data_IF_954525621916
#
_entry.id   IF_954525621916
#
_cell.length_a   1.000
_cell.length_b   1.000
_cell.length_c   1.000
_cell.angle_alpha   90.00
_cell.angle_beta   90.00
_cell.angle_gamma   90.00
#
_symmetry.space_group_name_H-M   'P 1'
#
loop_
_entity.id
_entity.type
_entity.pdbx_description
1 polymer ?
#
# COMPACT_ATOMS: atom_id res chain seq x y z
N UNK A 1 5.16 -0.58 120.71
CA UNK A 1 3.97 -0.07 119.78
C UNK A 1 4.45 1.16 119.04
N UNK A 2 5.34 1.82 118.92
CA UNK A 2 5.56 3.14 117.98
C UNK A 2 6.67 2.20 117.00
N UNK A 3 7.57 1.07 116.96
CA UNK A 3 7.68 0.22 115.39
C UNK A 3 6.58 -0.39 114.94
N UNK A 4 6.07 -0.64 115.23
CA UNK A 4 4.49 -1.27 114.27
C UNK A 4 3.99 -0.31 113.68
N UNK A 5 3.76 0.63 114.21
CA UNK A 5 2.59 1.78 113.48
C UNK A 5 3.72 2.21 112.48
N UNK A 6 5.30 2.57 112.51
CA UNK A 6 5.92 2.71 111.53
C UNK A 6 6.05 1.50 109.98
N UNK A 7 6.20 0.68 110.82
CA UNK A 7 5.90 -0.11 109.58
C UNK A 7 4.71 -0.95 108.50
N UNK A 8 3.51 -0.72 109.43
CA UNK A 8 2.43 -0.21 109.14
C UNK A 8 2.20 1.12 107.88
N UNK A 9 2.66 2.20 108.35
CA UNK A 9 2.87 3.26 107.03
C UNK A 9 3.37 2.56 106.22
N UNK A 10 4.89 2.02 106.59
CA UNK A 10 5.55 1.99 105.08
C UNK A 10 5.20 1.05 103.91
N UNK A 11 4.55 0.23 104.69
CA UNK A 11 3.93 -0.85 104.02
C UNK A 11 2.40 0.15 103.16
N UNK A 12 1.83 0.43 103.82
CA UNK A 12 0.88 1.59 102.70
C UNK A 12 1.66 2.56 101.83
N UNK A 13 2.46 3.15 102.35
CA UNK A 13 3.12 3.76 101.10
C UNK A 13 3.54 2.91 100.23
N UNK A 14 4.24 1.76 100.52
CA UNK A 14 4.18 0.81 99.18
C UNK A 14 2.93 0.68 98.44
N UNK A 15 2.15 0.07 99.15
CA UNK A 15 1.21 -0.50 98.62
C UNK A 15 0.30 0.53 97.79
N UNK A 16 0.41 1.75 97.87
CA UNK A 16 -0.07 2.90 96.97
C UNK A 16 0.61 2.73 96.21
N UNK A 17 2.49 3.29 96.17
CA UNK A 17 3.19 3.48 95.08
C UNK A 17 2.59 2.13 93.92
N UNK A 18 2.71 0.95 94.32
CA UNK A 18 2.54 0.10 93.60
C UNK A 18 1.48 0.34 92.95
N UNK A 19 0.13 0.62 93.66
CA UNK A 19 -1.21 0.44 93.13
C UNK A 19 -1.23 1.67 92.22
N UNK A 20 -0.77 2.51 92.44
CA UNK A 20 -0.94 4.12 91.52
C UNK A 20 0.25 4.26 90.54
N UNK A 21 1.66 3.48 90.25
CA UNK A 21 2.29 3.71 89.51
C UNK A 21 2.63 2.50 88.80
N UNK A 22 2.49 1.34 89.36
CA UNK A 22 2.82 0.25 89.04
C UNK A 22 1.46 -0.70 87.63
N UNK A 23 -0.33 -0.61 88.88
CA UNK A 23 -0.73 -1.17 88.58
C UNK A 23 -1.29 -0.45 87.24
N UNK A 24 -1.27 0.45 87.14
CA UNK A 24 -2.16 1.58 85.74
C UNK A 24 -0.99 0.80 84.48
N UNK A 25 -0.03 1.07 84.22
CA UNK A 25 0.91 0.76 83.50
C UNK A 25 0.96 -0.41 82.70
N UNK A 26 0.57 -1.50 83.74
CA UNK A 26 0.23 -3.01 83.64
C UNK A 26 -0.59 -3.59 82.47
N UNK A 27 -1.97 -2.39 83.22
CA UNK A 27 -3.52 -2.67 82.87
C UNK A 27 -3.19 -2.30 81.52
N UNK A 28 -3.17 -1.03 81.05
CA UNK A 28 -2.34 -0.49 79.37
C UNK A 28 -2.01 -1.63 78.64
N UNK A 29 -0.87 -2.24 79.29
CA UNK A 29 -0.15 -2.77 78.59
C UNK A 29 -0.97 -4.24 78.06
N UNK A 30 -1.40 -4.78 79.14
CA UNK A 30 -2.17 -6.34 79.25
C UNK A 30 -3.69 -5.44 78.03
N UNK A 31 -4.23 -4.27 77.84
CA UNK A 31 -5.35 -4.28 77.12
C UNK A 31 -4.19 -4.02 75.93
N UNK A 32 -3.58 -3.41 75.73
CA UNK A 32 -2.69 -3.54 74.44
C UNK A 32 -2.16 -4.60 73.34
N UNK A 33 -2.12 -5.64 74.33
CA UNK A 33 -1.74 -7.12 73.82
C UNK A 33 -2.98 -7.42 73.70
N UNK A 34 -4.08 -7.83 74.71
CA UNK A 34 -5.73 -8.17 74.25
C UNK A 34 -6.21 -7.86 73.10
N UNK A 35 -5.91 -5.95 72.59
CA UNK A 35 -6.43 -5.46 71.60
C UNK A 35 -5.83 -5.85 70.29
N UNK A 36 -4.01 -5.78 70.25
CA UNK A 36 -3.52 -6.58 69.14
C UNK A 36 -3.83 -7.93 68.60
N UNK A 37 -4.07 -8.79 69.63
CA UNK A 37 -4.12 -10.02 69.75
C UNK A 37 -5.43 -10.23 68.50
N UNK A 38 -6.75 -9.82 69.20
CA UNK A 38 -7.57 -9.52 68.71
C UNK A 38 -8.15 -9.06 67.18
N UNK A 39 -7.66 -7.83 67.16
CA UNK A 39 -7.30 -7.83 65.62
C UNK A 39 -6.42 -8.47 64.90
N UNK A 40 -5.34 -9.02 65.01
CA UNK A 40 -4.68 -10.32 64.77
C UNK A 40 -5.67 -11.30 64.30
N UNK A 41 -6.66 -11.23 65.40
CA UNK A 41 -7.62 -12.73 65.21
C UNK A 41 -8.78 -11.97 64.08
N UNK A 42 -9.20 -11.05 64.66
CA UNK A 42 -10.12 -10.86 63.34
C UNK A 42 -9.57 -10.38 61.74
N UNK A 43 -8.29 -10.35 61.33
CA UNK A 43 -7.44 -10.11 60.39
C UNK A 43 -7.44 -11.45 59.94
N UNK A 44 -7.05 -12.32 60.27
CA UNK A 44 -6.90 -13.84 60.09
C UNK A 44 -7.93 -15.04 60.15
N UNK A 45 -9.02 -14.15 60.47
CA UNK A 45 -10.21 -14.55 60.38
C UNK A 45 -11.11 -14.20 58.61
N UNK A 46 -10.99 -13.09 58.67
CA UNK A 46 -10.97 -12.06 57.37
C UNK A 46 -9.98 -12.36 56.28
N UNK A 47 -9.06 -12.99 56.66
CA UNK A 47 -7.95 -13.54 55.20
C UNK A 47 -8.45 -14.98 55.19
N UNK A 48 -8.81 -16.23 56.33
CA UNK A 48 -9.34 -17.17 55.93
C UNK A 48 -10.88 -17.18 54.81
N UNK A 49 -11.81 -16.18 55.54
CA UNK A 49 -12.87 -15.78 54.79
C UNK A 49 -12.69 -15.63 53.39
N UNK A 50 -11.81 -14.63 52.75
CA UNK A 50 -11.26 -14.17 51.72
C UNK A 50 -10.73 -14.86 50.97
N UNK A 51 -10.04 -16.06 51.60
CA UNK A 51 -9.31 -17.39 51.16
C UNK A 51 -10.86 -18.51 50.39
N UNK A 52 -11.07 -18.89 51.60
CA UNK A 52 -12.75 -19.80 50.98
C UNK A 52 -13.63 -18.90 49.60
N UNK A 53 -13.57 -17.78 50.04
CA UNK A 53 -14.27 -17.23 48.91
C UNK A 53 -13.38 -17.17 47.81
N UNK A 54 -12.06 -16.87 47.71
CA UNK A 54 -11.87 -17.17 46.54
C UNK A 54 -11.25 -18.70 46.04
N UNK A 55 -11.34 -19.31 46.93
CA UNK A 55 -11.64 -20.81 46.14
C UNK A 55 -12.97 -21.56 45.93
N UNK A 56 -13.91 -21.09 46.20
CA UNK A 56 -15.15 -21.08 45.98
C UNK A 56 -15.20 -20.59 44.21
N UNK A 57 -14.92 -18.92 44.03
CA UNK A 57 -14.80 -18.73 43.21
C UNK A 57 -14.08 -19.04 42.00
N UNK A 58 -12.77 -19.71 42.50
CA UNK A 58 -11.67 -20.00 41.51
C UNK A 58 -12.91 -21.93 41.00
N UNK A 59 -13.26 -22.86 42.11
CA UNK A 59 -13.88 -23.47 41.26
C UNK A 59 -15.23 -23.56 40.48
N UNK A 60 -16.03 -22.60 41.00
CA UNK A 60 -16.69 -22.04 39.91
C UNK A 60 -16.28 -21.88 38.75
N UNK A 61 -15.74 -20.80 38.60
CA UNK A 61 -15.01 -20.57 36.94
C UNK A 61 -14.20 -21.82 36.58
N UNK A 62 -13.65 -22.91 37.39
CA UNK A 62 -13.48 -23.93 36.45
C UNK A 62 -14.60 -24.42 35.99
N UNK A 63 -15.88 -25.04 36.90
CA UNK A 63 -17.04 -25.38 36.40
C UNK A 63 -17.52 -24.79 35.69
N UNK A 64 -17.71 -23.61 35.35
CA UNK A 64 -18.62 -23.23 34.18
C UNK A 64 -17.02 -23.31 32.79
N UNK A 65 -15.83 -23.27 32.85
CA UNK A 65 -14.75 -22.77 31.88
C UNK A 65 -15.50 -24.45 31.65
N UNK A 66 -14.95 -25.70 32.29
CA UNK A 66 -15.55 -26.90 31.82
C UNK A 66 -16.52 -26.73 31.60
N UNK A 67 -17.64 -26.74 31.05
CA UNK A 67 -19.21 -26.91 30.74
C UNK A 67 -19.18 -25.67 29.18
N UNK A 68 -18.86 -24.98 29.49
CA UNK A 68 -18.72 -24.19 27.84
C UNK A 68 -17.24 -24.88 27.13
N UNK A 69 -16.67 -25.18 27.94
CA UNK A 69 -16.02 -26.45 26.63
C UNK A 69 -16.45 -27.39 26.19
N UNK A 70 -17.07 -28.22 26.87
CA UNK A 70 -17.73 -29.71 26.59
C UNK A 70 -19.00 -28.99 25.37
N UNK A 71 -19.47 -27.94 25.81
CA UNK A 71 -21.02 -27.08 24.91
C UNK A 71 -20.16 -27.07 23.67
N UNK A 72 -19.21 -26.16 23.74
CA UNK A 72 -18.34 -25.40 22.76
C UNK A 72 -17.68 -26.89 21.62
N UNK A 73 -17.28 -27.86 22.36
CA UNK A 73 -16.72 -29.08 22.01
C UNK A 73 -17.70 -29.66 21.15
N UNK A 74 -18.93 -30.42 21.68
CA UNK A 74 -20.53 -30.53 20.87
C UNK A 74 -20.35 -29.85 19.93
N UNK A 75 -20.80 -27.88 19.98
CA UNK A 75 -21.35 -27.52 19.08
C UNK A 75 -20.16 -27.32 17.41
N UNK A 76 -19.18 -27.82 18.08
CA UNK A 76 -17.85 -28.05 16.91
C UNK A 76 -18.42 -29.48 16.23
N UNK A 77 -18.55 -30.29 17.33
CA UNK A 77 -18.85 -31.77 16.24
C UNK A 77 -20.34 -31.95 15.55
N UNK A 78 -21.23 -30.92 15.83
CA UNK A 78 -22.03 -31.04 15.42
C UNK A 78 -22.95 -29.94 14.07
N UNK A 79 -21.24 -29.07 14.04
CA UNK A 79 -20.96 -28.53 13.16
C UNK A 79 -19.93 -29.16 11.72
N UNK A 80 -18.94 -29.85 12.47
CA UNK A 80 -17.94 -30.80 11.86
C UNK A 80 -19.17 -31.94 10.95
N UNK A 81 -20.63 -32.23 11.58
CA UNK A 81 -21.28 -33.44 10.95
C UNK A 81 -22.05 -32.79 9.65
N UNK A 82 -22.22 -31.84 10.41
CA UNK A 82 -23.51 -30.90 9.32
C UNK A 82 -22.18 -30.32 8.08
N UNK A 83 -21.40 -29.77 8.52
CA UNK A 83 -20.27 -29.50 7.42
C UNK A 83 -19.53 -30.64 6.44
N UNK A 84 -19.43 -32.14 7.10
CA UNK A 84 -19.21 -33.03 6.22
C UNK A 84 -20.39 -33.43 5.01
N UNK A 85 -21.83 -33.34 5.53
CA UNK A 85 -22.81 -33.62 4.58
C UNK A 85 -23.10 -32.60 3.70
N UNK A 86 -22.93 -31.64 3.77
CA UNK A 86 -22.74 -30.80 2.93
C UNK A 86 -21.60 -30.31 2.21
N UNK A 87 -20.69 -30.77 2.56
CA UNK A 87 -19.82 -31.04 1.46
C UNK A 87 -19.28 -31.93 0.61
N UNK A 88 -20.08 -33.37 1.17
CA UNK A 88 -20.70 -34.55 0.01
C UNK A 88 -21.71 -33.70 -0.84
N UNK A 89 -23.04 -33.54 0.00
CA UNK A 89 -23.54 -33.02 -1.16
C UNK A 89 -23.49 -32.12 -2.15
N UNK A 90 -22.38 -30.91 -1.36
CA UNK A 90 -21.48 -30.16 -2.36
C UNK A 90 -20.82 -30.84 -3.56
N UNK A 91 -19.54 -31.72 -3.25
CA UNK A 91 -19.39 -32.79 -3.92
C UNK A 91 -19.79 -33.51 -5.04
N UNK A 92 -20.85 -33.96 -4.58
CA UNK A 92 -21.94 -34.53 -5.72
C UNK A 92 -21.82 -33.58 -7.04
N UNK A 93 -23.10 -32.48 -6.25
CA UNK A 93 -23.22 -31.43 -7.64
C UNK A 93 -21.99 -31.11 -8.29
N UNK A 94 -21.07 -30.72 -7.50
CA UNK A 94 -20.00 -30.38 -8.21
C UNK A 94 -18.90 -31.28 -9.17
N UNK A 95 -19.26 -32.99 -8.70
CA UNK A 95 -18.96 -33.83 -9.88
C UNK A 95 -20.06 -33.57 -11.27
N UNK A 96 -21.28 -33.61 -11.06
CA UNK A 96 -21.72 -33.72 -12.15
C UNK A 96 -21.67 -32.73 -12.95
N UNK A 97 -21.30 -31.55 -12.25
CA UNK A 97 -21.08 -29.85 -12.93
C UNK A 97 -20.05 -29.95 -13.84
N UNK A 98 -19.05 -30.48 -13.23
CA UNK A 98 -17.63 -30.79 -13.82
C UNK A 98 -17.65 -31.82 -14.92
N UNK A 99 -18.26 -32.49 -14.67
CA UNK A 99 -18.51 -33.99 -15.65
C UNK A 99 -19.66 -32.95 -17.22
N UNK A 100 -20.65 -32.71 -16.98
CA UNK A 100 -20.94 -31.60 -18.12
C UNK A 100 -20.13 -30.28 -18.39
N UNK A 101 -19.57 -30.01 -17.95
CA UNK A 101 -18.65 -29.01 -18.36
C UNK A 101 -17.48 -29.36 -18.85
N UNK A 102 -16.79 -30.74 -18.65
CA UNK A 102 -15.81 -31.34 -19.32
C UNK A 102 -16.23 -31.57 -20.39
N UNK A 103 -17.50 -32.40 -20.77
CA UNK A 103 -17.88 -32.73 -21.84
C UNK A 103 -18.32 -31.54 -22.98
N UNK A 104 -18.88 -30.37 -22.24
CA UNK A 104 -19.07 -28.99 -22.83
C UNK A 104 -17.50 -28.48 -23.96
N UNK A 105 -16.46 -28.35 -22.64
CA UNK A 105 -15.19 -28.02 -22.60
C UNK A 105 -14.44 -29.21 -23.91
N UNK A 106 -14.62 -30.19 -24.22
CA UNK A 106 -14.22 -31.00 -25.06
C UNK A 106 -14.78 -31.18 -26.80
N UNK A 107 -15.96 -30.60 -26.45
CA UNK A 107 -16.91 -29.81 -27.79
C UNK A 107 -16.02 -28.60 -28.54
N UNK A 108 -16.41 -27.85 -27.31
CA UNK A 108 -15.03 -26.71 -27.74
C UNK A 108 -14.11 -26.49 -28.14
N UNK A 109 -12.77 -27.79 -27.57
CA UNK A 109 -11.35 -27.72 -27.85
C UNK A 109 -11.55 -28.24 -28.91
N UNK A 110 -12.58 -29.23 -29.58
CA UNK A 110 -12.59 -29.66 -30.87
C UNK A 110 -13.04 -28.86 -31.82
N UNK A 111 -13.56 -28.26 -31.26
CA UNK A 111 -14.22 -26.76 -32.45
C UNK A 111 -12.98 -25.34 -32.66
N UNK A 112 -12.02 -25.63 -31.20
CA UNK A 112 -11.23 -24.75 -31.24
C UNK A 112 -9.95 -25.15 -31.81
N UNK A 113 -9.75 -26.67 -31.58
CA UNK A 113 -8.18 -27.43 -32.49
C UNK A 113 -8.55 -27.24 -33.97
N UNK A 114 -9.87 -27.40 -34.48
CA UNK A 114 -10.22 -27.37 -35.88
C UNK A 114 -9.84 -25.66 -36.08
N UNK A 115 -10.14 -24.62 -35.41
CA UNK A 115 -9.77 -23.25 -35.90
C UNK A 115 -8.40 -23.30 -35.84
N UNK A 116 -7.37 -23.49 -34.88
CA UNK A 116 -6.64 -23.88 -34.62
C UNK A 116 -5.63 -24.24 -35.80
N UNK A 117 -5.85 -25.42 -36.52
CA UNK A 117 -5.40 -26.01 -37.63
C UNK A 117 -5.52 -24.75 -38.54
N UNK A 118 -6.68 -24.67 -38.78
CA UNK A 118 -7.28 -23.37 -39.81
C UNK A 118 -6.21 -22.28 -39.41
N UNK A 119 -6.38 -21.98 -38.58
CA UNK A 119 -5.17 -20.60 -38.58
C UNK A 119 -3.51 -20.61 -38.63
N UNK A 120 -3.38 -21.92 -38.16
CA UNK A 120 -1.92 -22.31 -38.01
C UNK A 120 -1.29 -22.29 -39.69
N UNK A 121 -2.09 -22.82 -40.54
CA UNK A 121 -1.83 -22.24 -41.82
C UNK A 121 -2.18 -21.37 -42.31
N UNK A 122 -3.06 -20.43 -42.05
CA UNK A 122 -2.31 -19.01 -42.22
C UNK A 122 -1.28 -18.32 -41.67
N UNK A 123 -0.74 -19.12 -40.07
CA UNK A 123 0.37 -18.38 -39.53
C UNK A 123 1.76 -18.44 -40.23
N UNK A 124 1.64 -19.80 -41.21
CA UNK A 124 2.64 -20.05 -41.85
C UNK A 124 3.17 -19.10 -43.06
N UNK A 125 1.64 -19.01 -43.58
CA UNK A 125 1.79 -18.19 -45.12
C UNK A 125 1.92 -16.36 -44.37
N UNK A 126 1.56 -16.28 -43.35
CA UNK A 126 2.01 -15.22 -42.44
C UNK A 126 3.21 -14.74 -42.09
N UNK A 127 3.97 -15.85 -41.66
CA UNK A 127 5.11 -15.67 -41.17
C UNK A 127 5.98 -15.63 -42.68
N UNK A 128 6.10 -16.58 -43.26
CA UNK A 128 6.69 -16.16 -44.82
C UNK A 128 5.85 -15.38 -45.31
N UNK A 129 5.20 -13.82 -45.35
CA UNK A 129 5.01 -13.23 -45.98
C UNK A 129 5.61 -12.37 -45.15
N UNK A 130 5.89 -12.15 -43.48
CA UNK A 130 6.55 -11.51 -43.06
C UNK A 130 8.13 -11.76 -42.73
N UNK A 131 8.62 -12.88 -43.37
CA UNK A 131 9.90 -13.06 -43.64
C UNK A 131 10.41 -11.88 -44.84
N UNK A 132 9.29 -12.14 -46.07
CA UNK A 132 9.28 -11.57 -47.39
C UNK A 132 9.68 -9.69 -46.37
N UNK A 133 8.70 -9.42 -46.30
CA UNK A 133 8.15 -8.15 -45.77
C UNK A 133 9.57 -7.60 -45.28
N UNK A 134 10.26 -8.95 -43.98
CA UNK A 134 11.45 -8.20 -43.40
C UNK A 134 12.57 -7.87 -43.92
N UNK A 135 12.60 -8.52 -45.20
CA UNK A 135 13.90 -8.76 -46.35
C UNK A 135 13.70 -7.30 -47.01
N UNK A 136 12.49 -6.89 -47.44
CA UNK A 136 12.46 -5.81 -47.70
C UNK A 136 12.27 -4.35 -47.10
N UNK A 137 11.46 -4.41 -46.09
CA UNK A 137 11.66 -3.53 -44.81
C UNK A 137 12.97 -3.59 -43.85
N UNK A 138 14.21 -4.15 -44.15
CA UNK A 138 15.18 -4.36 -43.69
C UNK A 138 16.29 -3.21 -43.88
N UNK A 139 15.97 -2.31 -44.97
CA UNK A 139 16.86 -1.24 -45.51
C UNK A 139 16.18 0.04 -44.54
N UNK A 140 17.09 0.98 -43.71
CA UNK A 140 16.51 2.29 -43.19
C UNK A 140 15.86 3.50 -43.37
N UNK A 141 15.84 3.47 -45.23
CA UNK A 141 15.56 3.99 -45.60
C UNK A 141 13.54 3.82 -45.91
N UNK A 142 13.29 2.27 -45.93
CA UNK A 142 11.69 1.53 -46.08
C UNK A 142 11.37 1.87 -44.20
N UNK A 143 12.19 1.90 -43.43
CA UNK A 143 11.45 1.69 -42.28
C UNK A 143 11.08 3.08 -41.86
N UNK A 144 11.78 3.71 -42.24
CA UNK A 144 11.65 5.78 -42.41
C UNK A 144 9.96 5.71 -42.51
N UNK A 145 10.45 5.34 -44.30
CA UNK A 145 8.86 5.69 -45.26
C UNK A 145 7.59 4.75 -43.94
N UNK A 146 7.57 3.62 -43.60
CA UNK A 146 6.38 3.21 -43.21
C UNK A 146 6.26 3.98 -41.69
N UNK A 147 7.14 4.78 -40.67
CA UNK A 147 7.03 5.58 -40.08
C UNK A 147 6.27 7.01 -40.62
N UNK A 148 6.24 7.47 -41.51
CA UNK A 148 5.85 8.40 -41.96
C UNK A 148 4.58 8.16 -42.82
N UNK A 149 4.52 7.65 -43.25
CA UNK A 149 3.27 6.70 -43.64
C UNK A 149 2.21 6.37 -42.55
N UNK A 150 2.40 6.05 -41.70
CA UNK A 150 1.83 6.13 -40.41
C UNK A 150 1.63 7.24 -39.62
N UNK A 151 2.59 8.22 -39.76
CA UNK A 151 2.10 10.22 -39.14
C UNK A 151 0.71 10.66 -40.27
N UNK A 152 1.05 10.44 -41.43
CA UNK A 152 0.11 10.95 -42.17
C UNK A 152 -1.46 10.18 -41.86
N UNK A 153 -1.20 8.76 -41.68
CA UNK A 153 -2.78 8.38 -40.84
C UNK A 153 -3.12 8.51 -39.75
N UNK A 154 -2.17 8.81 -38.86
CA UNK A 154 -2.71 9.46 -37.45
C UNK A 154 -3.01 10.68 -37.58
N UNK A 155 -2.33 11.66 -38.60
CA UNK A 155 -2.71 12.96 -38.62
C UNK A 155 -4.30 13.19 -39.72
N UNK A 156 -4.72 11.93 -40.15
CA UNK A 156 -6.63 11.68 -40.23
C UNK A 156 -7.13 11.65 -39.28
N UNK A 157 -6.67 10.91 -38.40
CA UNK A 157 -7.43 10.88 -37.67
C UNK A 157 -8.49 12.05 -36.41
N UNK A 158 -9.81 11.95 -35.81
CA UNK A 158 -10.60 12.25 -35.46
C UNK A 158 -9.87 12.09 -34.01
N UNK A 159 -10.32 13.64 -33.35
CA UNK A 159 -9.65 13.96 -31.85
C UNK A 159 -10.16 12.67 -31.15
N UNK A 160 -9.68 12.47 -30.25
CA UNK A 160 -10.33 11.36 -29.34
C UNK A 160 -11.33 11.65 -28.29
N UNK A 161 -11.90 11.12 -27.87
CA UNK A 161 -12.87 11.48 -26.77
C UNK A 161 -12.69 11.02 -25.74
N UNK A 162 -11.89 9.94 -25.40
CA UNK A 162 -11.64 9.58 -24.40
C UNK A 162 -10.73 10.41 -23.13
N UNK A 163 -11.36 9.76 -22.05
CA UNK A 163 -11.11 10.65 -20.95
C UNK A 163 -9.62 10.21 -20.37
N UNK A 164 -8.58 10.42 -20.59
CA UNK A 164 -7.11 10.14 -20.51
C UNK A 164 -7.02 10.17 -18.65
N UNK A 165 -7.58 9.09 -18.05
CA UNK A 165 -7.70 9.27 -16.80
C UNK A 165 -5.60 8.72 -16.63
N UNK A 166 -5.29 9.60 -16.29
CA UNK A 166 -3.39 8.85 -16.04
C UNK A 166 -3.16 8.62 -14.44
N UNK A 167 -2.05 8.02 -14.30
CA UNK A 167 -1.13 7.17 -13.46
C UNK A 167 -2.37 6.80 -12.03
N UNK A 168 -2.30 6.62 -10.85
CA UNK A 168 -2.34 6.29 -9.66
C UNK A 168 -4.05 6.55 -9.64
N UNK A 169 -5.15 6.87 -10.44
CA UNK A 169 -6.19 7.04 -10.15
C UNK A 169 -6.95 6.39 -10.83
N UNK A 170 -6.56 5.88 -12.02
CA UNK A 170 -7.58 5.21 -13.17
C UNK A 170 -7.41 3.70 -12.55
N UNK A 171 -6.53 3.16 -11.81
CA UNK A 171 -6.16 1.62 -11.26
C UNK A 171 -7.09 1.91 -9.76
N UNK A 172 -8.22 2.93 -9.45
CA UNK A 172 -8.40 3.30 -8.35
C UNK A 172 -9.98 2.95 -8.38
N UNK A 173 -10.69 2.11 -7.47
CA UNK A 173 -12.06 2.87 -7.47
C UNK A 173 -12.75 3.98 -7.10
N UNK A 174 -14.19 3.74 -7.40
CA UNK A 174 -14.84 5.48 -7.32
C UNK A 174 -14.54 6.36 -6.19
N UNK A 175 -14.76 4.99 -5.02
CA UNK A 175 -14.31 5.68 -3.69
C UNK A 175 -13.06 6.28 -3.37
N UNK A 176 -12.52 5.22 -3.81
CA UNK A 176 -10.77 6.00 -3.56
C UNK A 176 -10.40 7.20 -4.22
N UNK A 177 -11.00 6.95 -5.75
CA UNK A 177 -11.08 8.10 -6.78
C UNK A 177 -11.12 9.63 -6.06
N UNK A 178 -12.26 9.39 -5.54
CA UNK A 178 -12.96 10.76 -4.53
C UNK A 178 -12.22 11.23 -3.82
N UNK A 179 -11.80 10.23 -2.93
CA UNK A 179 -10.79 10.27 -2.14
C UNK A 179 -9.39 11.19 -2.26
N UNK A 180 -8.82 10.49 -3.11
CA UNK A 180 -7.56 10.70 -4.00
C UNK A 180 -8.13 12.67 -4.42
N UNK A 181 -8.66 12.85 -5.24
CA UNK A 181 -9.36 13.98 -5.72
C UNK A 181 -9.96 15.10 -4.53
N UNK A 182 -10.17 14.74 -3.64
CA UNK A 182 -10.04 15.30 -2.25
C UNK A 182 -9.10 16.34 -0.93
N UNK A 183 -8.03 14.90 -1.45
CA UNK A 183 -6.82 15.04 -1.45
C UNK A 183 -5.42 15.85 -2.31
N UNK A 184 -5.71 15.64 -3.22
CA UNK A 184 -4.81 16.44 -4.21
C UNK A 184 -5.86 18.37 -4.08
N UNK A 185 -6.56 18.50 -3.86
CA UNK A 185 -7.42 19.59 -3.77
C UNK A 185 -7.09 19.95 -2.42
N UNK A 186 -6.88 19.43 -1.27
CA UNK A 186 -5.97 19.70 -0.25
C UNK A 186 -4.84 20.21 -0.18
N UNK A 187 -4.05 19.02 -0.63
CA UNK A 187 -2.77 19.39 -1.22
C UNK A 187 -1.95 20.46 -2.26
N UNK A 188 -3.14 21.06 -3.14
CA UNK A 188 -2.82 22.10 -4.08
C UNK A 188 -3.07 23.51 -3.32
N UNK A 189 -3.90 23.62 -1.94
CA UNK A 189 -3.98 24.55 -1.06
C UNK A 189 -2.98 24.63 -0.12
N UNK A 190 -2.32 23.58 0.14
CA UNK A 190 -1.50 23.94 1.57
C UNK A 190 0.19 23.81 0.95
N UNK A 191 0.34 23.30 -0.58
CA UNK A 191 1.73 23.30 -1.13
C UNK A 191 1.63 24.84 -1.75
N UNK A 192 0.96 25.59 -2.34
CA UNK A 192 0.85 26.53 -2.74
C UNK A 192 1.22 27.78 -2.48
N UNK A 193 1.70 27.55 -0.37
CA UNK A 193 1.96 28.29 0.53
C UNK A 193 3.08 28.07 0.99
N UNK A 194 3.64 26.71 0.65
CA UNK A 194 5.01 26.42 1.10
C UNK A 194 6.47 26.50 -0.29
N UNK A 195 7.46 27.25 0.44
CA UNK A 195 8.54 27.18 -0.21
C UNK A 195 9.27 25.52 -0.35
N UNK A 196 10.07 25.44 -1.48
CA UNK A 196 11.08 24.38 -1.02
C UNK A 196 11.46 23.81 -0.07
N UNK A 197 11.91 24.58 1.31
CA UNK A 197 12.33 23.41 1.93
C UNK A 197 10.99 22.83 3.04
N UNK A 198 10.10 23.63 2.92
CA UNK A 198 8.92 23.56 3.43
C UNK A 198 8.16 21.88 2.94
N UNK A 199 8.12 22.26 1.51
CA UNK A 199 8.04 21.05 0.51
C UNK A 199 8.82 19.98 0.68
N UNK A 200 10.00 19.74 1.06
CA UNK A 200 11.22 18.81 1.34
C UNK A 200 11.06 18.51 2.71
N UNK A 201 10.26 19.30 4.08
CA UNK A 201 9.66 18.79 5.26
C UNK A 201 8.48 17.96 5.35
N UNK A 202 7.59 18.36 4.55
CA UNK A 202 6.26 17.97 3.74
C UNK A 202 6.54 16.01 3.46
N UNK A 203 7.20 16.37 2.09
CA UNK A 203 7.63 15.15 1.51
C UNK A 203 8.11 14.17 2.56
N UNK A 204 9.36 14.03 3.87
CA UNK A 204 9.83 13.32 4.43
C UNK A 204 8.79 12.77 5.31
N UNK A 205 7.93 13.94 6.03
CA UNK A 205 7.36 13.66 7.35
C UNK A 205 6.15 12.39 6.64
N UNK A 206 5.32 12.23 5.60
CA UNK A 206 4.59 12.28 4.63
C UNK A 206 5.08 10.84 4.43
N UNK A 207 6.18 10.47 3.70
CA UNK A 207 7.10 8.87 3.79
C UNK A 207 7.24 8.57 5.13
N UNK A 208 7.68 9.26 6.64
CA UNK A 208 7.92 8.23 7.63
C UNK A 208 6.69 8.13 7.79
N UNK A 209 5.21 8.89 7.87
CA UNK A 209 3.39 7.80 7.82
C UNK A 209 4.02 7.40 6.95
N UNK A 210 4.09 6.90 5.85
CA UNK A 210 3.93 5.75 4.74
C UNK A 210 4.48 4.88 5.77
N UNK A 211 5.58 4.68 5.96
CA UNK A 211 6.53 3.71 6.18
C UNK A 211 5.90 2.93 7.73
N UNK A 212 5.56 4.05 8.50
CA UNK A 212 4.83 3.71 9.73
C UNK A 212 3.76 2.81 9.31
N UNK A 213 2.30 3.44 8.73
CA UNK A 213 0.95 2.62 8.34
C UNK A 213 1.60 1.50 7.43
N UNK A 214 3.03 1.13 6.63
CA UNK A 214 3.53 -0.01 6.16
C UNK A 214 3.66 -0.77 7.39
N UNK A 215 4.60 -0.22 8.58
CA UNK A 215 4.70 -1.14 9.80
C UNK A 215 3.57 -1.65 10.65
N UNK A 216 2.59 -0.95 10.25
CA UNK A 216 1.15 -1.03 11.53
C UNK A 216 -0.09 -1.58 11.13
N UNK A 217 -0.18 -2.55 10.16
CA UNK A 217 -1.14 -3.18 10.00
C UNK A 217 -2.85 -2.06 10.63
N UNK A 218 -2.99 -2.76 11.85
CA UNK A 218 -3.85 -1.98 12.62
C UNK A 218 -4.55 -1.58 12.78
N UNK A 219 -3.17 -0.71 12.92
CA UNK A 219 -3.42 1.41 12.27
C UNK A 219 -3.78 1.32 11.49
N UNK A 220 -3.38 1.28 10.80
CA UNK A 220 -3.94 1.55 8.93
C UNK A 220 -5.42 0.86 8.40
N UNK A 221 -5.79 -0.02 9.28
CA UNK A 221 -6.74 -0.56 8.67
C UNK A 221 -8.11 0.45 9.46
N UNK A 222 -7.28 0.73 11.06
CA UNK A 222 -8.61 1.54 11.40
C UNK A 222 -8.64 3.02 11.52
N UNK A 223 -7.75 3.51 10.58
CA UNK A 223 -8.04 4.90 9.66
C UNK A 223 -8.42 4.67 8.46
N UNK A 224 -8.49 3.64 7.67
CA UNK A 224 -8.79 3.30 6.41
C UNK A 224 -10.42 3.13 6.75
N UNK A 225 -10.81 2.33 7.58
CA UNK A 225 -12.42 1.86 8.09
C UNK A 225 -12.93 3.45 7.79
N UNK A 226 -13.98 2.48 6.81
CA UNK A 226 -15.49 3.71 6.09
C UNK A 226 -16.57 3.47 7.63
N UNK A 227 -16.52 4.59 7.95
CA UNK A 227 -17.29 5.34 9.27
C UNK A 227 -18.07 6.81 8.59
N UNK A 228 -19.47 6.70 9.28
CA UNK A 228 -19.91 7.96 9.04
C UNK A 228 -19.87 9.51 9.37
N UNK A 229 -19.02 8.70 10.80
CA UNK A 229 -18.28 9.79 11.80
C UNK A 229 -16.63 9.82 11.68
N UNK A 230 -15.90 10.32 10.86
CA UNK A 230 -14.63 10.42 11.09
C UNK A 230 -13.71 11.22 12.24
N UNK A 231 -14.85 11.94 13.05
CA UNK A 231 -14.00 12.20 14.23
C UNK A 231 -12.84 11.55 14.84
N UNK A 232 -13.31 10.43 15.14
CA UNK A 232 -12.38 9.82 16.22
C UNK A 232 -11.06 9.49 15.18
N UNK A 233 -11.35 9.11 14.08
CA UNK A 233 -9.78 9.10 13.30
C UNK A 233 -9.10 10.03 13.23
N UNK A 234 -10.02 11.06 13.08
CA UNK A 234 -9.05 12.45 12.93
C UNK A 234 -7.96 13.31 14.57
N UNK A 235 -9.21 12.68 15.64
CA UNK A 235 -8.62 12.78 16.96
C UNK A 235 -7.40 11.67 17.06
N UNK A 236 -7.20 10.44 16.65
CA UNK A 236 -6.27 9.58 16.74
C UNK A 236 -4.95 9.91 15.75
N UNK A 237 -5.25 10.59 14.72
CA UNK A 237 -4.36 11.37 14.12
C UNK A 237 -3.54 12.44 14.97
N UNK A 238 -4.65 13.09 15.47
CA UNK A 238 -3.82 14.56 15.84
C UNK A 238 -3.19 14.28 17.43
N UNK A 239 -3.54 13.01 18.22
CA UNK A 239 -2.81 12.57 18.88
C UNK A 239 -1.19 11.67 18.70
N UNK A 240 -1.44 10.78 17.66
CA UNK A 240 0.02 10.18 17.32
C UNK A 240 0.90 11.19 16.63
N UNK A 241 0.20 12.35 16.06
CA UNK A 241 1.28 13.15 14.79
C UNK A 241 1.20 14.72 15.35
N UNK A 242 0.78 15.48 15.99
CA UNK A 242 0.71 16.51 16.15
C UNK A 242 1.72 17.44 16.99
N UNK A 243 2.52 16.38 17.55
CA UNK A 243 4.28 16.92 18.21
C UNK A 243 5.00 16.52 17.31
N UNK A 244 5.01 15.64 16.97
CA UNK A 244 5.59 14.94 15.58
C UNK A 244 6.06 15.24 14.16
N UNK A 245 4.64 15.70 13.81
CA UNK A 245 4.99 16.49 12.48
C UNK A 245 4.13 17.91 12.52
N UNK A 246 5.04 18.56 10.87
CA UNK A 246 4.55 20.41 11.04
C UNK A 246 3.02 20.53 10.47
N UNK A 247 2.14 21.54 11.12
CA UNK A 247 0.74 21.35 10.52
C UNK A 247 -0.24 21.33 9.30
N UNK A 248 1.00 21.80 8.47
CA UNK A 248 0.55 21.62 6.98
C UNK A 248 0.59 19.61 6.87
N UNK A 249 1.55 19.15 7.79
CA UNK A 249 1.30 17.62 6.96
C UNK A 249 0.11 17.04 7.95
N UNK A 250 -0.08 17.21 9.03
CA UNK A 250 -1.01 17.09 9.81
C UNK A 250 -2.59 17.50 9.33
N UNK A 251 -2.48 18.40 8.98
CA UNK A 251 -3.68 19.04 8.16
C UNK A 251 -4.18 17.77 6.92
N UNK A 252 -2.87 17.59 5.72
CA UNK A 252 -3.56 16.84 4.83
C UNK A 252 -3.59 15.20 5.41
N UNK A 253 -3.09 14.56 6.65
CA UNK A 253 -3.78 13.73 7.26
C UNK A 253 -4.62 13.67 7.58
N UNK A 254 -5.21 14.91 8.47
CA UNK A 254 -6.33 14.76 8.73
C UNK A 254 -7.96 14.53 7.30
N UNK A 255 -7.32 15.50 6.49
CA UNK A 255 -8.15 15.27 5.18
C UNK A 255 -8.18 13.55 4.81
N UNK A 256 -6.95 12.95 4.60
CA UNK A 256 -6.88 11.53 3.95
C UNK A 256 -7.51 10.74 4.75
N UNK A 257 -7.66 10.78 6.72
CA UNK A 257 -8.46 9.68 7.19
C UNK A 257 -9.68 9.96 7.12
N UNK A 258 -10.31 11.42 6.78
CA UNK A 258 -11.72 11.51 6.65
C UNK A 258 -12.34 11.27 5.35
N UNK A 259 -11.58 11.32 4.20
CA UNK A 259 -12.28 10.58 3.40
C UNK A 259 -12.71 8.79 3.60
N UNK A 260 -13.40 8.67 2.65
CA UNK A 260 -13.50 6.95 2.04
C UNK A 260 -13.00 6.29 1.41
N UNK A 261 -11.78 5.32 1.70
CA UNK A 261 -11.17 4.38 0.87
C UNK A 261 -11.78 3.57 0.68
N UNK A 262 -11.70 2.45 -0.35
CA UNK A 262 -11.89 1.08 -1.00
C UNK A 262 -11.64 -0.25 -0.69
N UNK A 263 -9.83 0.07 0.17
CA UNK A 263 -9.55 -0.44 0.47
C UNK A 263 -8.15 0.30 1.65
N UNK A 264 -7.60 -0.30 2.45
CA UNK A 264 -6.56 -0.06 3.25
C UNK A 264 -5.36 0.36 2.37
N UNK A 265 -5.00 -0.37 1.52
CA UNK A 265 -3.85 -0.15 0.67
C UNK A 265 -3.97 1.54 0.00
N UNK A 266 -5.49 1.68 -0.40
CA UNK A 266 -5.59 2.96 -1.65
C UNK A 266 -5.15 3.99 -0.31
N UNK A 267 -5.37 3.93 1.14
CA UNK A 267 -5.53 5.00 2.17
C UNK A 267 -3.71 5.34 2.59
N UNK A 268 -2.48 4.32 2.26
CA UNK A 268 -1.57 4.16 1.99
C UNK A 268 -0.95 4.91 0.99
N UNK A 269 -1.35 4.28 -0.36
CA UNK A 269 -0.86 4.90 -1.37
C UNK A 269 -1.26 6.30 -2.00
N UNK A 270 -2.32 6.63 -1.19
CA UNK A 270 -3.13 7.92 -1.59
C UNK A 270 -2.42 9.23 -0.41
N UNK A 271 -1.21 9.23 0.50
CA UNK A 271 -0.71 9.75 1.54
C UNK A 271 0.97 9.29 0.91
N UNK A 272 1.16 8.53 0.16
CA UNK A 272 2.27 8.17 -0.47
C UNK A 272 2.30 9.10 -1.90
N UNK A 273 1.35 9.38 -2.62
CA UNK A 273 0.92 10.31 -3.75
C UNK A 273 1.45 11.75 -3.35
N UNK A 274 0.82 12.15 -2.51
CA UNK A 274 0.64 13.55 -1.50
C UNK A 274 2.03 13.73 -1.69
N UNK A 275 3.49 12.49 -0.93
CA UNK A 275 4.66 12.74 -0.56
C UNK A 275 5.19 12.59 -1.88
N UNK A 276 5.29 11.95 -3.14
CA UNK A 276 5.75 12.45 -4.28
C UNK A 276 5.43 13.83 -4.92
N UNK A 277 3.82 14.30 -4.61
CA UNK A 277 3.33 15.13 -5.23
C UNK A 277 4.25 16.50 -4.64
N UNK A 278 4.75 16.70 -3.86
CA UNK A 278 5.46 17.42 -2.26
C UNK A 278 7.04 17.37 -3.40
N UNK A 279 7.69 16.63 -3.37
CA UNK A 279 8.85 16.43 -4.36
C UNK A 279 9.28 16.81 -5.59
N UNK A 280 7.92 16.61 -6.06
CA UNK A 280 7.67 17.15 -7.54
C UNK A 280 6.93 18.26 -7.59
N UNK A 281 6.52 19.13 -6.52
CA UNK A 281 6.35 20.39 -6.78
C UNK A 281 7.41 21.38 -6.20
N UNK A 282 8.05 20.55 -5.73
CA UNK A 282 9.91 21.14 -4.98
C UNK A 282 10.52 21.59 -6.29
N UNK A 283 10.31 20.30 -7.39
CA UNK A 283 10.98 20.71 -8.25
C UNK A 283 10.75 21.59 -9.43
N UNK A 284 9.08 21.53 -9.75
CA UNK A 284 8.55 22.89 -10.02
C UNK A 284 9.00 24.43 -9.43
N UNK A 285 8.93 24.49 -8.49
CA UNK A 285 9.72 25.90 -7.92
C UNK A 285 10.95 26.08 -8.24
N UNK A 286 11.67 24.51 -7.91
CA UNK A 286 13.56 25.08 -8.34
C UNK A 286 14.11 24.99 -10.21
N UNK A 287 12.53 25.08 -10.56
CA UNK A 287 12.89 25.11 -11.85
C UNK A 287 13.47 23.45 -12.77
N UNK A 288 13.50 22.61 -12.14
CA UNK A 288 14.17 21.10 -12.48
C UNK A 288 13.08 20.17 -12.62
N UNK A 289 11.99 20.52 -13.09
CA UNK A 289 10.73 19.21 -13.40
C UNK A 289 11.66 18.19 -14.74
N UNK A 290 12.03 19.11 -15.99
CA UNK A 290 12.69 18.20 -16.58
C UNK A 290 13.48 17.49 -16.63
N UNK A 291 14.71 18.11 -15.64
CA UNK A 291 15.66 16.83 -15.18
C UNK A 291 15.33 15.82 -14.72
N UNK A 292 14.33 16.01 -13.43
CA UNK A 292 13.95 15.08 -12.90
C UNK A 292 13.31 13.95 -13.34
N UNK A 293 12.44 14.59 -14.41
CA UNK A 293 11.38 13.61 -15.52
C UNK A 293 12.67 12.78 -16.17
N UNK A 294 13.19 13.31 -17.16
CA UNK A 294 14.11 12.43 -17.53
C UNK A 294 15.47 11.46 -17.08
N UNK A 295 15.86 12.11 -15.41
CA UNK A 295 16.15 10.88 -14.96
C UNK A 295 15.61 10.01 -14.58
N UNK A 296 14.51 10.02 -14.00
CA UNK A 296 13.56 9.16 -13.50
C UNK A 296 13.06 8.25 -14.69
N UNK A 297 12.91 8.71 -16.16
CA UNK A 297 12.66 7.41 -16.99
C UNK A 297 13.86 6.75 -17.49
N UNK A 298 14.78 7.58 -17.19
CA UNK A 298 16.83 7.05 -17.64
C UNK A 298 16.68 5.54 -16.25
N UNK A 299 16.16 6.18 -15.33
CA UNK A 299 16.67 5.16 -14.24
C UNK A 299 15.28 3.53 -14.54
N UNK A 300 14.30 4.23 -14.84
CA UNK A 300 13.34 3.15 -15.49
C UNK A 300 13.92 1.88 -16.35
N UNK A 301 14.60 2.44 -17.40
CA UNK A 301 15.31 1.76 -18.67
C UNK A 301 16.22 1.26 -18.25
N UNK A 302 17.28 1.63 -16.76
CA UNK A 302 18.27 0.92 -16.49
C UNK A 302 18.02 -0.37 -15.46
N UNK A 303 16.68 0.16 -14.90
CA UNK A 303 15.95 -1.15 -14.36
C UNK A 303 15.04 -2.39 -15.57
N UNK A 304 14.73 -1.95 -16.23
CA UNK A 304 14.63 -2.80 -17.60
C UNK A 304 15.68 -3.54 -17.96
N UNK A 305 16.63 -3.23 -18.02
CA UNK A 305 17.99 -3.57 -18.45
C UNK A 305 18.78 -4.11 -17.93
N UNK A 306 18.15 -4.34 -16.46
CA UNK A 306 19.04 -5.08 -15.64
C UNK A 306 18.05 -5.85 -14.45
N UNK A 307 17.35 -6.86 -15.23
CA UNK A 307 16.32 -7.55 -14.18
C UNK A 307 16.82 -7.93 -12.71
N UNK A 308 18.47 -8.33 -12.36
CA UNK A 308 18.81 -8.47 -11.18
C UNK A 308 18.31 -7.43 -10.38
N UNK A 309 19.22 -6.52 -10.62
CA UNK A 309 18.51 -5.06 -10.11
C UNK A 309 17.37 -4.69 -9.57
N UNK A 310 16.30 -4.77 -10.36
CA UNK A 310 14.90 -4.54 -10.61
C UNK A 310 14.54 -5.59 -9.24
N UNK A 311 14.86 -7.07 -9.79
CA UNK A 311 14.65 -7.91 -8.64
C UNK A 311 15.14 -7.52 -7.19
N UNK A 312 16.26 -7.28 -7.08
CA UNK A 312 17.08 -7.03 -5.77
C UNK A 312 15.85 -5.94 -5.34
N UNK A 313 15.89 -4.67 -5.57
CA UNK A 313 14.90 -3.56 -5.39
C UNK A 313 13.55 -3.68 -4.95
N UNK A 314 12.71 -4.62 -5.75
CA UNK A 314 11.38 -4.90 -5.56
C UNK A 314 11.58 -6.46 -4.49
N UNK A 315 12.89 -7.15 -3.64
CA UNK A 315 12.47 -7.90 -2.57
C UNK A 315 11.98 -7.34 -1.29
N UNK A 316 10.87 -7.21 -1.18
CA UNK A 316 10.29 -6.91 -0.23
C UNK A 316 10.65 -7.67 1.61
N UNK A 317 11.24 -8.75 1.04
CA UNK A 317 11.64 -9.55 2.20
C UNK A 317 13.10 -8.89 2.95
N UNK A 318 13.30 -7.97 2.22
CA UNK A 318 14.77 -7.37 2.41
C UNK A 318 14.17 -6.01 3.16
N UNK A 319 14.93 -5.47 4.38
CA UNK A 319 14.51 -4.19 4.92
C UNK A 319 14.74 -3.09 4.39
N UNK A 320 14.02 -2.16 3.88
CA UNK A 320 14.00 -0.76 3.19
C UNK A 320 15.07 -0.47 3.25
N UNK A 321 16.01 -0.22 4.65
CA UNK A 321 17.29 0.48 4.36
C UNK A 321 18.27 -0.25 3.59
N UNK A 322 18.29 -1.93 3.48
CA UNK A 322 18.85 -2.61 2.49
C UNK A 322 18.83 -2.10 1.32
N UNK A 323 17.84 -1.99 0.94
CA UNK A 323 17.35 -1.43 -0.57
C UNK A 323 17.79 -0.18 -0.81
N UNK A 324 17.88 0.46 0.00
CA UNK A 324 17.69 2.18 -0.17
C UNK A 324 19.76 2.15 -0.22
N UNK A 325 19.82 1.68 0.68
CA UNK A 325 21.53 1.45 0.32
C UNK A 325 22.18 0.94 -0.77
N UNK A 326 21.23 -0.22 -1.82
CA UNK A 326 21.53 -0.83 -2.50
C UNK A 326 20.98 0.41 -3.66
N UNK A 327 19.77 1.45 -3.59
CA UNK A 327 19.88 2.19 -5.12
C UNK A 327 20.65 3.12 -4.66
N UNK A 328 21.29 3.60 -3.23
CA UNK A 328 22.22 4.89 -3.43
C UNK A 328 24.02 4.49 -3.87
N UNK A 329 23.83 2.86 -3.77
CA UNK A 329 25.41 2.51 -4.27
C UNK A 329 25.28 2.79 -5.81
N UNK A 330 23.70 3.05 -6.67
CA UNK A 330 23.62 2.52 -8.26
C UNK A 330 23.87 4.61 -8.60
N UNK A 331 23.09 4.93 -7.77
CA UNK A 331 23.04 6.72 -7.93
C UNK A 331 24.07 7.02 -7.50
N UNK A 332 25.02 6.96 -6.74
CA UNK A 332 25.82 7.72 -6.31
C UNK A 332 26.89 7.97 -7.48
N UNK A 333 27.79 9.07 -7.69
CA UNK A 333 28.47 9.34 -8.60
C UNK A 333 27.59 9.40 -10.35
N UNK A 334 26.39 9.54 -10.02
CA UNK A 334 25.77 9.46 -11.32
C UNK A 334 25.16 10.40 -11.55
N UNK A 335 25.80 11.93 -10.69
CA UNK A 335 25.27 13.21 -11.24
C UNK A 335 23.12 13.22 -10.90
N UNK A 336 23.07 12.37 -10.84
CA UNK A 336 21.37 12.35 -9.97
C UNK A 336 20.65 13.88 -9.26
N UNK A 337 20.13 14.27 -9.43
CA UNK A 337 19.44 15.61 -9.00
C UNK A 337 18.79 15.37 -7.81
N UNK A 338 18.78 15.79 -6.49
CA UNK A 338 18.56 15.37 -5.23
C UNK A 338 17.27 15.09 -5.18
N UNK A 339 16.39 16.10 -5.91
CA UNK A 339 14.80 15.46 -6.06
C UNK A 339 14.30 14.14 -6.70
N UNK A 340 15.09 13.84 -7.86
CA UNK A 340 14.88 12.26 -8.56
C UNK A 340 15.51 11.56 -7.11
N UNK A 341 16.54 11.79 -6.61
CA UNK A 341 16.90 10.83 -5.87
C UNK A 341 15.96 10.75 -4.51
N UNK A 342 15.27 11.88 -4.25
CA UNK A 342 14.75 11.38 -3.00
C UNK A 342 13.15 11.04 -3.16
N UNK A 343 12.67 11.14 -4.58
CA UNK A 343 11.51 10.43 -5.13
C UNK A 343 11.70 8.93 -5.21
N UNK A 344 13.05 8.25 -5.89
CA UNK A 344 13.65 6.98 -6.09
C UNK A 344 13.83 6.49 -4.60
N UNK A 345 14.33 7.01 -3.75
CA UNK A 345 14.41 6.97 -2.22
C UNK A 345 13.20 6.32 -1.67
N UNK A 346 12.05 7.25 -1.57
CA UNK A 346 10.68 7.13 -1.31
C UNK A 346 10.15 5.84 -1.83
N UNK A 347 10.12 6.14 -3.01
CA UNK A 347 9.32 4.95 -3.63
C UNK A 347 10.31 3.06 -3.16
N UNK A 348 11.02 3.10 -3.74
CA UNK A 348 11.75 2.01 -3.30
C UNK A 348 11.41 1.64 -1.57
N UNK A 349 11.35 2.88 -0.72
CA UNK A 349 11.67 2.24 0.43
C UNK A 349 9.68 1.91 1.08
N UNK A 350 8.89 2.25 -0.02
CA UNK A 350 7.22 2.27 0.26
C UNK A 350 6.96 0.87 -0.81
N UNK A 351 7.90 0.35 -1.84
CA UNK A 351 7.38 -1.06 -2.35
C UNK A 351 6.85 -2.08 -1.18
N UNK A 352 5.60 -2.23 -1.87
CA UNK A 352 4.76 -3.96 -1.03
C UNK A 352 4.28 -4.90 -1.82
N UNK A 353 5.41 -5.07 -2.67
CA UNK A 353 5.00 -6.45 -3.58
C UNK A 353 4.70 -6.32 -4.96
N UNK A 354 5.46 -4.55 -5.42
CA UNK A 354 5.25 -4.51 -6.45
C UNK A 354 6.53 -4.26 -7.53
N UNK A 355 6.60 -4.17 -8.43
CA UNK A 355 8.33 -4.38 -9.07
C UNK A 355 8.63 -2.85 -9.00
N UNK A 356 9.98 -2.85 -8.99
CA UNK A 356 10.84 -1.36 -8.48
C UNK A 356 10.69 -0.83 -10.30
N UNK A 357 10.70 -1.67 -11.41
CA UNK A 357 10.60 -1.18 -12.75
C UNK A 357 9.54 -0.31 -12.76
N UNK A 358 8.32 -0.86 -12.23
CA UNK A 358 7.04 -0.05 -12.72
C UNK A 358 6.59 0.18 -11.45
N UNK A 359 7.08 0.47 -10.66
CA UNK A 359 7.14 1.76 -9.93
C UNK A 359 7.48 3.08 -10.26
N UNK A 360 9.10 3.05 -10.48
CA UNK A 360 9.66 3.81 -11.15
C UNK A 360 8.75 4.27 -12.57
N UNK A 361 8.54 3.55 -13.35
CA UNK A 361 7.32 4.11 -14.22
C UNK A 361 6.47 4.62 -14.40
N UNK A 362 5.87 4.29 -13.02
CA UNK A 362 4.92 5.01 -12.81
C UNK A 362 4.80 6.50 -12.20
N UNK A 363 5.94 6.58 -11.37
CA UNK A 363 6.43 7.70 -10.95
C UNK A 363 6.87 9.07 -11.84
N UNK A 364 8.06 8.24 -13.00
CA UNK A 364 7.65 9.19 -13.98
C UNK A 364 6.99 9.72 -14.49
N UNK A 365 5.96 8.69 -14.84
CA UNK A 365 4.48 9.40 -15.17
C UNK A 365 3.62 10.15 -14.68
N UNK A 366 3.95 10.01 -13.26
CA UNK A 366 3.47 11.18 -12.60
C UNK A 366 4.07 12.47 -12.42
N UNK A 367 5.04 12.85 -12.70
CA UNK A 367 6.36 14.08 -12.78
C UNK A 367 5.58 14.44 -14.25
N UNK A 368 5.17 13.98 -15.29
CA UNK A 368 4.66 14.43 -16.54
C UNK A 368 2.93 14.52 -16.34
N UNK A 369 2.40 13.92 -15.71
CA UNK A 369 0.92 14.64 -15.52
C UNK A 369 1.02 15.57 -14.23
N UNK A 370 1.81 15.66 -13.77
CA UNK A 370 1.88 17.21 -12.96
C UNK A 370 2.15 18.46 -13.70
N UNK A 371 3.09 18.26 -14.99
CA UNK A 371 2.79 19.34 -16.14
C UNK A 371 1.69 19.56 -16.89
N UNK A 372 0.49 18.83 -16.57
CA UNK A 372 -0.58 18.37 -17.48
C UNK A 372 -0.53 18.07 -18.92
N UNK A 373 0.52 17.42 -19.26
CA UNK A 373 1.18 16.75 -20.23
C UNK A 373 0.48 15.34 -20.13
N UNK A 374 0.31 14.36 -21.38
CA UNK A 374 -0.06 13.16 -21.02
C UNK A 374 1.21 11.93 -21.66
N UNK A 375 1.32 11.34 -21.16
CA UNK A 375 2.48 10.19 -21.67
C UNK A 375 2.01 9.13 -22.71
N UNK A 376 2.67 9.39 -23.78
CA UNK A 376 2.47 8.70 -25.15
C UNK A 376 3.80 7.48 -25.27
N UNK A 377 3.55 6.29 -24.55
CA UNK A 377 4.55 5.30 -24.73
C UNK A 377 4.58 4.35 -26.63
N UNK A 378 5.69 4.73 -27.02
CA UNK A 378 6.06 4.57 -28.84
C UNK A 378 6.61 3.49 -28.62
N UNK A 379 6.60 2.40 -29.50
CA UNK A 379 7.29 1.10 -29.51
C UNK A 379 7.57 1.12 -31.01
N UNK A 380 9.07 1.72 -31.67
CA UNK A 380 9.64 1.77 -32.90
C UNK A 380 10.47 0.24 -33.33
N UNK A 381 10.42 0.21 -34.54
CA UNK A 381 11.08 -0.68 -35.29
C UNK A 381 12.53 -0.21 -35.21
N UNK A 382 12.35 1.32 -35.49
CA UNK A 382 14.04 1.88 -35.61
C UNK A 382 13.60 3.26 -34.80
N UNK A 383 14.66 3.98 -34.35
CA UNK A 383 15.02 5.29 -34.09
C UNK A 383 14.53 6.18 -34.56
N UNK A 384 13.59 6.89 -34.18
CA UNK A 384 13.03 8.05 -34.84
C UNK A 384 13.78 9.56 -35.44
N UNK A 385 13.58 10.32 -36.12
CA UNK A 385 14.11 11.62 -36.40
C UNK A 385 13.68 12.53 -35.96
N UNK A 386 14.36 13.47 -35.27
CA UNK A 386 13.86 14.47 -34.74
C UNK A 386 12.54 14.85 -35.38
N UNK A 387 12.84 15.36 -36.52
CA UNK A 387 11.60 15.46 -37.14
C UNK A 387 10.28 14.62 -37.31
N UNK A 388 10.40 13.36 -37.01
CA UNK A 388 9.22 12.62 -37.28
C UNK A 388 9.11 12.54 -35.49
N UNK A 389 9.39 12.74 -34.48
CA UNK A 389 9.36 12.48 -33.23
C UNK A 389 8.80 14.30 -33.00
N UNK A 390 9.10 15.11 -33.34
CA UNK A 390 7.89 16.84 -33.42
C UNK A 390 6.69 16.31 -34.18
N UNK A 391 6.82 15.70 -35.26
CA UNK A 391 5.62 15.59 -35.92
C UNK A 391 4.64 14.39 -35.63
N UNK A 392 4.70 13.69 -34.53
CA UNK A 392 4.40 13.00 -33.29
C UNK A 392 3.43 13.22 -32.54
N UNK A 393 4.53 14.15 -31.56
CA UNK A 393 4.02 14.55 -30.72
C UNK A 393 2.67 16.00 -30.53
N UNK A 394 3.48 16.63 -32.35
CA UNK A 394 2.26 17.55 -32.82
C UNK A 394 1.15 17.08 -33.19
N UNK A 395 0.94 15.83 -33.38
CA UNK A 395 -0.28 15.01 -33.80
C UNK A 395 -0.56 14.47 -32.69
N UNK A 396 -0.39 14.23 -32.10
CA UNK A 396 -0.82 13.62 -30.53
C UNK A 396 -1.56 14.50 -29.53
N UNK A 397 -0.93 15.68 -29.75
CA UNK A 397 -1.57 16.71 -28.75
C UNK A 397 -2.72 17.11 -29.28
N UNK A 398 -3.06 17.42 -30.67
CA UNK A 398 -3.74 17.71 -31.38
C UNK A 398 -5.24 16.35 -31.12
N UNK A 399 -4.77 15.21 -31.24
CA UNK A 399 -5.94 14.18 -30.73
C UNK A 399 -6.31 14.15 -29.55
N UNK A 400 -5.58 14.16 -28.73
CA UNK A 400 -5.83 14.16 -27.67
C UNK A 400 -5.95 15.56 -26.73
N UNK A 401 -6.03 16.61 -27.26
CA UNK A 401 -6.39 18.24 -26.82
C UNK A 401 -5.64 18.68 -25.68
N UNK A 402 -4.05 17.87 -25.09
CA UNK A 402 -3.32 17.93 -23.80
C UNK A 402 -1.67 17.67 -24.72
N UNK A 403 -0.81 18.63 -24.21
CA UNK A 403 0.62 18.53 -24.51
C UNK A 403 0.59 16.86 -24.37
N UNK A 404 1.23 16.25 -25.27
CA UNK A 404 1.95 14.95 -25.60
C UNK A 404 3.73 14.60 -24.59
N UNK A 405 4.19 14.02 -23.86
CA UNK A 405 5.56 13.24 -23.98
C UNK A 405 5.33 12.40 -24.43
N UNK A 406 6.35 12.22 -25.30
CA UNK A 406 6.62 11.03 -25.84
C UNK A 406 8.00 10.23 -25.59
N UNK A 407 7.89 8.82 -24.99
CA UNK A 407 8.78 7.76 -24.78
C UNK A 407 8.98 6.95 -25.49
N UNK A 408 10.08 6.84 -26.35
CA UNK A 408 10.54 6.37 -27.34
C UNK A 408 11.48 4.78 -26.67
N UNK A 409 10.89 3.85 -27.16
CA UNK A 409 11.16 2.25 -27.10
C UNK A 409 11.62 1.96 -28.34
N UNK A 410 12.78 1.42 -28.33
CA UNK A 410 12.99 0.76 -30.03
C UNK A 410 13.18 -0.63 -30.00
N UNK A 411 11.95 -1.50 -30.56
CA UNK A 411 11.86 -2.69 -30.88
C UNK A 411 12.28 -3.32 -31.90
N UNK A 412 13.45 -3.49 -32.31
CA UNK A 412 14.13 -4.49 -33.34
C UNK A 412 13.66 -5.52 -34.24
N UNK A 413 12.35 -6.29 -32.79
CA UNK A 413 11.66 -7.76 -33.59
C UNK A 413 10.14 -6.63 -33.94
N UNK A 414 9.99 -5.61 -34.12
CA UNK A 414 8.61 -5.34 -34.51
C UNK A 414 9.45 -5.10 -35.99
N UNK A 415 8.15 -5.56 -37.14
CA UNK A 415 8.54 -5.45 -38.48
C UNK A 415 8.51 -3.90 -39.20
N UNK A 416 8.45 -2.93 -38.77
CA UNK A 416 8.05 -1.92 -38.53
C UNK A 416 6.42 -1.01 -38.71
N UNK A 417 6.92 0.58 -38.89
CA UNK A 417 5.61 1.31 -38.11
C UNK A 417 5.82 1.59 -36.92
N UNK A 418 4.88 1.89 -36.19
CA UNK A 418 4.75 2.35 -34.29
C UNK A 418 3.52 1.79 -33.56
N UNK A 419 3.53 1.14 -32.61
CA UNK A 419 2.60 0.68 -31.66
C UNK A 419 3.07 2.59 -30.56
N UNK A 420 1.68 2.98 -30.53
CA UNK A 420 1.24 3.85 -29.11
C UNK A 420 0.74 3.41 -28.20
N UNK A 421 0.44 4.13 -26.89
CA UNK A 421 0.10 3.77 -25.72
C UNK A 421 -0.34 4.92 -25.36
N UNK A 422 -1.08 5.39 -24.72
CA UNK A 422 -1.95 6.12 -24.48
C UNK A 422 -2.68 6.28 -23.37
N UNK A 423 -2.69 5.87 -22.25
CA UNK A 423 -3.61 5.20 -20.78
C UNK A 423 -3.41 3.87 -21.53
N UNK A 424 -4.75 3.79 -21.08
CA UNK A 424 -5.58 2.53 -21.72
C UNK A 424 -5.44 1.95 -23.40
N UNK A 425 -5.84 3.41 -24.07
CA UNK A 425 -6.02 3.48 -25.81
C UNK A 425 -4.64 2.97 -26.34
N UNK A 426 -4.27 2.14 -27.43
CA UNK A 426 -3.38 1.60 -27.85
C UNK A 426 -3.86 1.79 -29.61
N UNK A 427 -3.32 2.70 -29.64
CA UNK A 427 -3.06 2.62 -31.65
C UNK A 427 -2.02 1.91 -32.33
N UNK A 428 -1.58 0.35 -32.93
CA UNK A 428 -1.28 -0.19 -33.61
C UNK A 428 -1.30 0.21 -34.93
N UNK A 429 -0.03 1.17 -35.15
CA UNK A 429 0.44 1.15 -36.61
C UNK A 429 1.33 -0.28 -36.93
N UNK A 430 1.46 -0.97 -36.54
CA UNK A 430 2.67 -1.63 -36.93
C UNK A 430 1.83 -2.86 -38.23
N UNK A 431 3.46 -2.65 -39.13
CA UNK A 431 2.96 -3.67 -40.19
C UNK A 431 2.21 -4.97 -39.77
N UNK A 432 2.77 -5.85 -38.51
CA UNK A 432 2.19 -6.87 -37.81
C UNK A 432 0.43 -6.99 -38.03
N UNK A 433 0.61 -5.94 -37.19
CA UNK A 433 -0.98 -5.63 -36.92
C UNK A 433 -2.07 -5.39 -38.53
N UNK A 434 -1.32 -4.78 -39.42
CA UNK A 434 -1.69 -5.05 -41.03
C UNK A 434 -1.85 -6.29 -41.57
N UNK A 435 -0.63 -6.97 -41.63
CA UNK A 435 -0.69 -8.40 -41.54
C UNK A 435 -1.85 -9.04 -40.93
N UNK A 436 -2.06 -8.71 -40.06
CA UNK A 436 -3.12 -9.69 -39.02
C UNK A 436 -4.40 -9.57 -39.74
N UNK A 437 -4.62 -7.93 -39.86
CA UNK A 437 -5.71 -7.22 -40.98
C UNK A 437 -6.27 -8.18 -41.85
N UNK A 438 -5.31 -8.12 -42.26
CA UNK A 438 -5.18 -8.33 -44.28
C UNK A 438 -5.51 -9.89 -44.05
N UNK A 439 -5.05 -10.52 -43.24
CA UNK A 439 -5.45 -12.46 -42.84
C UNK A 439 -6.52 -12.63 -43.00
N UNK A 440 -7.55 -11.29 -41.65
CA UNK A 440 -8.94 -11.62 -41.47
C UNK A 440 -9.77 -11.38 -42.57
N UNK A 441 -9.55 -10.41 -43.68
CA UNK A 441 -9.74 -10.24 -44.66
C UNK A 441 -10.02 -11.06 -45.74
N UNK A 442 -9.38 -11.74 -45.50
CA UNK A 442 -8.77 -13.12 -46.75
C UNK A 442 -10.42 -14.02 -47.16
N UNK A 443 -10.97 -13.96 -48.06
CA UNK A 443 -12.27 -15.30 -48.35
C UNK A 443 -11.97 -16.31 -47.84
N UNK A 444 -12.68 -17.27 -47.15
CA UNK A 444 -12.81 -18.27 -46.54
C UNK A 444 -12.53 -19.02 -47.49
#
# INVERSE_FOLDING_TARGET
MSTFIGQLIGFAVIAFIIWKYVVPPIRTLMQKQQDAVRTALADSAEAAKKLTDADEMHAKALADAKAESSKVTDEARQDSERIAEQLTEQAGVDAERIKNQGAQQVQLMRQQLIRQLRAGLGDDTVQKAAELVRAHVGDPAAQTATVDRFLAELDEMAPSTAVIETGASARLRAASRAALAALDAAFDDVAGKLRSPGLTTLAEELGSVVRLLIAEPALTKHLAEATDDATAKVRLVDRLFSDTVDEHTAQLLRTAVSQRWSTESDLVDGIEHMARLALLKRAEVEGEVDEVEDQLFRFGRVLDAEPRLSAALSDYTTPADGRIALLNKVIDGSGVNGTAAALLTQTIAALRGERADEAVVDLAELAVARRGEVVAHVTAAADLSDAQRTRLVEVLSRIYGHPVSVQLHVDPELLGGLTITVGDEVIDGSIASRLAAAQTQLPD
#
